data_IF_488402001739
#
_entry.id   IF_488402001739
#
_cell.length_a   1.000
_cell.length_b   1.000
_cell.length_c   1.000
_cell.angle_alpha   90.00
_cell.angle_beta   90.00
_cell.angle_gamma   90.00
#
_symmetry.space_group_name_H-M   'P 1'
#
loop_
_entity.id
_entity.type
_entity.pdbx_description
1 polymer ?
#
# COMPACT_ATOMS: atom_id res chain seq x y z
N UNK A 1 -1.75 -17.74 -19.48
CA UNK A 1 -1.83 -16.23 -19.31
C UNK A 1 -2.73 -15.57 -18.25
N UNK A 2 -2.19 -14.71 -17.25
CA UNK A 2 -3.11 -14.06 -16.21
C UNK A 2 -4.09 -13.87 -16.28
N UNK A 3 -5.22 -14.00 -15.50
CA UNK A 3 -6.52 -13.62 -15.95
C UNK A 3 -6.69 -12.22 -15.45
N UNK A 4 -5.69 -12.15 -14.29
CA UNK A 4 -5.91 -10.72 -14.11
C UNK A 4 -5.10 -9.68 -14.79
N UNK A 5 -5.37 -8.34 -14.71
CA UNK A 5 -4.64 -6.91 -14.98
C UNK A 5 -3.37 -6.87 -14.53
N UNK A 6 -2.55 -6.24 -14.81
CA UNK A 6 -1.39 -5.99 -13.95
C UNK A 6 -1.56 -5.39 -12.95
N UNK A 7 -0.86 -5.01 -12.25
CA UNK A 7 -1.11 -3.97 -11.27
C UNK A 7 -0.41 -2.82 -11.55
N UNK A 8 -0.03 -2.75 -12.12
CA UNK A 8 0.30 -1.30 -12.90
C UNK A 8 -0.88 -0.77 -13.77
N UNK A 9 -1.05 -1.67 -14.60
CA UNK A 9 -2.81 -1.30 -15.00
C UNK A 9 -3.70 -0.75 -13.90
N UNK A 10 -3.69 -1.54 -13.01
CA UNK A 10 -5.13 -1.35 -11.95
C UNK A 10 -4.86 -0.05 -11.16
N UNK A 11 -2.85 0.20 -11.04
CA UNK A 11 -3.29 1.40 -10.18
C UNK A 11 -3.39 2.78 -11.38
N UNK A 12 -3.18 2.73 -12.59
CA UNK A 12 -3.29 3.73 -13.01
C UNK A 12 -5.01 3.61 -13.18
N UNK A 13 -5.58 2.94 -13.50
CA UNK A 13 -6.97 3.12 -13.45
C UNK A 13 -7.74 3.63 -12.14
N UNK A 14 -7.20 3.01 -11.13
CA UNK A 14 -7.57 3.74 -10.09
C UNK A 14 -7.11 5.23 -10.15
N UNK A 15 -6.34 5.55 -10.88
CA UNK A 15 -5.52 6.52 -10.44
C UNK A 15 -6.57 7.98 -11.16
N UNK A 16 -7.49 7.31 -12.15
CA UNK A 16 -7.86 7.93 -12.58
C UNK A 16 -9.38 8.55 -12.83
N UNK A 17 -9.62 7.06 -11.39
CA UNK A 17 -10.73 7.83 -10.71
C UNK A 17 -11.66 6.18 -10.79
N UNK A 18 -10.87 5.25 -11.24
CA UNK A 18 -11.84 3.90 -11.69
C UNK A 18 -11.67 3.12 -9.79
N UNK A 19 -13.11 3.52 -9.45
CA UNK A 19 -13.50 2.70 -8.02
C UNK A 19 -13.13 0.84 -8.50
N UNK A 20 -13.45 0.58 -9.00
CA UNK A 20 -13.77 -1.19 -9.22
C UNK A 20 -12.05 -1.55 -9.43
N UNK A 21 -11.21 -0.70 -10.03
CA UNK A 21 -9.87 -0.88 -10.10
C UNK A 21 -8.57 -0.57 -8.98
N UNK A 22 -9.30 0.30 -8.25
CA UNK A 22 -8.91 0.77 -6.54
C UNK A 22 -9.59 -0.32 -5.66
N UNK A 23 -10.50 -1.13 -5.54
CA UNK A 23 -10.73 -1.91 -4.53
C UNK A 23 -10.11 -2.96 -5.53
N UNK A 24 -9.81 -3.95 -6.58
CA UNK A 24 -9.00 -4.74 -7.59
C UNK A 24 -7.29 -4.51 -6.74
N UNK A 25 -7.08 -3.24 -6.88
CA UNK A 25 -5.63 -3.41 -6.20
C UNK A 25 -5.74 -3.44 -4.89
N UNK A 26 -6.48 -2.69 -4.18
CA UNK A 26 -5.95 -3.03 -2.98
C UNK A 26 -6.56 -4.25 -2.77
N UNK A 27 -7.30 -5.36 -2.78
CA UNK A 27 -7.01 -6.61 -2.89
C UNK A 27 -5.43 -7.32 -2.93
N UNK A 28 -5.39 -6.72 -4.36
CA UNK A 28 -4.28 -7.48 -4.98
C UNK A 28 -2.66 -7.49 -4.52
N UNK A 29 -2.77 -6.18 -3.24
CA UNK A 29 -1.36 -5.28 -2.76
C UNK A 29 -1.33 -5.94 -1.07
N UNK A 30 -2.79 -6.25 -0.78
CA UNK A 30 -2.42 -6.53 0.48
C UNK A 30 -1.15 -7.20 1.03
N UNK A 31 -1.50 -8.49 0.68
CA UNK A 31 -0.40 -9.70 1.51
C UNK A 31 0.83 -9.40 1.49
N UNK A 32 0.93 -8.50 0.01
CA UNK A 32 2.67 -7.92 0.37
C UNK A 32 2.88 -6.92 1.42
N UNK A 33 1.79 -6.00 1.05
CA UNK A 33 1.89 -4.91 2.25
C UNK A 33 1.88 -5.66 3.69
N UNK A 34 1.59 -6.56 4.00
CA UNK A 34 1.22 -7.21 5.25
C UNK A 34 2.39 -8.01 5.63
N UNK A 35 3.25 -8.42 4.90
CA UNK A 35 4.40 -9.04 5.11
C UNK A 35 5.48 -7.69 4.84
N UNK A 36 5.53 -7.03 4.02
CA UNK A 36 6.53 -5.96 4.24
C UNK A 36 6.45 -4.90 5.73
N UNK A 37 5.26 -4.94 5.99
CA UNK A 37 5.23 -3.88 7.53
C UNK A 37 5.55 -4.88 8.45
N UNK A 38 5.56 -6.52 8.20
CA UNK A 38 6.32 -7.59 9.32
C UNK A 38 7.97 -7.45 9.12
N UNK A 39 8.27 -7.06 8.59
CA UNK A 39 9.96 -6.55 8.05
C UNK A 39 10.01 -5.39 8.81
N UNK A 40 9.53 -4.41 9.18
CA UNK A 40 10.00 -3.07 9.71
C UNK A 40 9.37 -3.41 11.37
N UNK A 41 8.38 -4.52 11.32
CA UNK A 41 7.85 -4.08 13.30
C UNK A 41 8.23 -5.40 13.61
N UNK A 42 8.61 -5.95 14.82
CA UNK A 42 8.45 -7.38 14.93
C UNK A 42 7.18 -8.04 15.90
N UNK A 43 6.26 -6.79 16.04
CA UNK A 43 5.08 -7.30 16.85
C UNK A 43 3.56 -7.61 15.40
N UNK A 44 3.45 -8.87 15.37
CA UNK A 44 2.60 -8.84 14.12
C UNK A 44 1.23 -7.94 14.43
N UNK A 45 0.93 -7.87 15.92
CA UNK A 45 -0.48 -6.78 15.62
C UNK A 45 -0.16 -5.58 15.10
N UNK A 46 0.93 -4.88 15.49
CA UNK A 46 1.29 -3.72 15.24
C UNK A 46 1.56 -3.74 13.50
N UNK A 47 2.44 -4.54 12.52
CA UNK A 47 2.47 -5.06 11.47
C UNK A 47 0.88 -4.69 10.64
N UNK A 48 0.03 -5.15 11.38
CA UNK A 48 -1.27 -5.61 10.60
C UNK A 48 -1.83 -4.13 10.74
N UNK A 49 -1.85 -3.94 12.00
CA UNK A 49 -2.16 -2.22 11.92
C UNK A 49 -1.72 -0.95 10.95
N UNK A 50 -0.17 -1.08 10.62
CA UNK A 50 0.69 -0.38 9.88
C UNK A 50 -0.08 -0.85 8.54
N UNK A 51 0.05 -2.08 8.28
CA UNK A 51 -0.60 -2.92 7.06
C UNK A 51 -2.14 -1.84 6.83
N UNK A 52 -3.15 -1.89 7.36
CA UNK A 52 -4.47 -1.52 7.52
C UNK A 52 -3.83 0.57 7.13
N UNK A 53 -3.34 0.96 7.88
CA UNK A 53 -3.18 2.23 7.31
C UNK A 53 -2.24 2.81 6.26
N UNK A 54 -1.36 1.60 5.73
CA UNK A 54 -1.10 2.19 4.22
C UNK A 54 -2.49 1.12 3.27
N UNK A 55 -3.02 0.39 3.49
CA UNK A 55 -4.04 0.46 2.28
C UNK A 55 -4.91 1.78 2.10
N UNK A 56 -5.46 2.31 3.74
CA UNK A 56 -5.95 3.58 3.66
C UNK A 56 -5.15 4.72 2.76
N UNK A 57 -3.92 4.62 3.29
CA UNK A 57 -3.22 5.78 2.53
C UNK A 57 -3.18 5.56 0.93
N UNK A 58 -3.09 4.24 0.39
CA UNK A 58 -3.11 3.87 -0.92
C UNK A 58 -4.59 4.37 -1.52
N UNK A 59 -5.71 4.56 -0.83
CA UNK A 59 -6.84 4.39 -1.24
C UNK A 59 -6.96 6.21 -1.32
N UNK A 60 -6.10 6.79 -0.43
CA UNK A 60 -6.72 8.06 -0.42
C UNK A 60 -5.61 9.22 -1.48
N UNK A 61 -4.21 8.54 -1.39
CA UNK A 61 -3.41 8.97 -2.18
C UNK A 61 -3.11 8.19 -3.64
N UNK A 62 -4.17 7.54 -3.94
CA UNK A 62 -3.68 7.37 -5.52
C UNK A 62 -4.33 8.49 -6.69
N UNK A 63 -4.52 9.30 -6.34
CA UNK A 63 -4.79 10.29 -7.37
C UNK A 63 -3.64 10.96 -7.66
N UNK A 64 -2.84 11.22 -6.97
CA UNK A 64 -1.57 11.74 -7.08
C UNK A 64 -0.31 10.76 -7.62
N UNK A 65 -0.67 9.29 -7.90
CA UNK A 65 0.38 8.72 -8.58
C UNK A 65 0.01 8.64 -10.28
N UNK A 66 1.51 9.86 -10.39
CA UNK A 66 1.44 10.15 -12.16
C UNK A 66 1.71 8.85 -13.30
N UNK A 67 2.74 7.87 -12.75
CA UNK A 67 2.93 7.12 -13.16
C UNK A 67 4.44 7.30 -13.37
N UNK A 68 5.70 8.12 -12.97
CA UNK A 68 6.18 8.62 -12.99
C UNK A 68 7.72 7.60 -12.68
N UNK A 69 7.23 6.73 -12.08
CA UNK A 69 7.67 5.47 -10.95
C UNK A 69 6.76 4.64 -11.35
N UNK A 70 7.61 3.56 -11.14
CA UNK A 70 6.94 2.29 -11.10
C UNK A 70 5.69 2.11 -9.79
N UNK A 71 4.40 1.74 -10.11
CA UNK A 71 3.61 1.50 -8.92
C UNK A 71 4.51 0.91 -7.57
N UNK A 72 4.86 0.12 -7.98
CA UNK A 72 6.29 -1.05 -6.74
C UNK A 72 6.28 0.11 -5.64
N UNK A 73 7.26 1.17 -6.61
CA UNK A 73 8.54 1.57 -6.02
C UNK A 73 7.56 3.11 -5.27
N UNK A 74 6.33 3.20 -5.81
CA UNK A 74 5.52 4.43 -4.87
C UNK A 74 5.04 3.83 -3.88
N UNK A 75 4.40 2.46 -4.20
CA UNK A 75 4.27 1.76 -2.59
C UNK A 75 4.68 1.45 -1.45
N UNK A 76 5.87 1.43 -1.97
CA UNK A 76 7.26 1.25 -0.91
C UNK A 76 7.03 2.40 -0.04
N UNK A 77 7.48 3.51 -0.83
CA UNK A 77 7.23 4.47 -0.13
C UNK A 77 6.06 5.10 1.20
N UNK A 78 4.57 4.74 0.20
CA UNK A 78 3.76 4.59 1.33
C UNK A 78 3.55 3.72 2.35
N UNK A 79 4.28 2.62 2.38
CA UNK A 79 4.51 1.42 3.48
C UNK A 79 5.48 1.90 4.33
N UNK A 80 7.00 2.69 3.80
CA UNK A 80 8.09 2.52 4.77
C UNK A 80 7.44 4.05 5.70
N UNK A 81 6.74 4.86 4.96
CA UNK A 81 6.20 5.92 5.79
C UNK A 81 5.13 5.64 7.17
N UNK A 82 5.02 4.94 6.67
CA UNK A 82 3.73 4.23 7.66
C UNK A 82 3.88 3.48 8.68
N UNK A 83 5.15 2.89 8.19
CA UNK A 83 6.03 2.05 9.05
C UNK A 83 6.68 2.85 10.24
N UNK A 84 7.67 3.50 9.85
CA UNK A 84 8.16 4.87 10.29
C UNK A 84 7.52 5.72 11.71
N UNK A 85 6.47 6.15 11.08
CA UNK A 85 5.29 6.64 11.72
C UNK A 85 4.46 5.79 13.38
N UNK A 86 4.39 4.37 13.04
CA UNK A 86 4.04 3.37 13.84
C UNK A 86 5.02 3.02 14.58
N UNK A 87 6.33 3.01 14.56
CA UNK A 87 7.82 2.75 14.94
C UNK A 87 7.82 4.36 16.00
N UNK A 88 8.04 5.05 15.74
CA UNK A 88 7.69 6.31 16.44
C UNK A 88 6.54 6.18 17.51
N UNK A 89 5.58 5.94 17.01
CA UNK A 89 4.48 6.00 18.12
C UNK A 89 4.95 4.78 19.28
N UNK A 90 5.17 3.53 18.66
CA UNK A 90 5.35 2.95 19.87
C UNK A 90 6.38 3.42 20.47
N UNK A 91 7.66 4.03 20.23
CA UNK A 91 8.79 4.04 20.93
C UNK A 91 8.08 5.12 22.03
N UNK A 92 6.96 5.94 22.32
CA UNK A 92 6.80 7.30 22.95
C UNK A 92 5.91 6.15 24.32
N UNK A 93 5.12 5.21 23.67
CA UNK A 93 4.86 4.35 25.40
C UNK A 93 5.66 4.09 26.00
#
# INVERSE_FOLDING_TARGET
MPDRPPTEDLARRAADGDRAALDALLAEIRPEVVRRCGRFLPCREDAEEAAQDVLLQVARKIGTFEGRSRFGTWLYTVVANCCRQKYRELKRR
#
